data_IF_918229496787
#
_entry.id   IF_918229496787
#
_cell.length_a   1.000
_cell.length_b   1.000
_cell.length_c   1.000
_cell.angle_alpha   90.00
_cell.angle_beta   90.00
_cell.angle_gamma   90.00
#
_symmetry.space_group_name_H-M   'P 1'
#
loop_
_entity.id
_entity.type
_entity.pdbx_description
1 polymer ?
#
# COMPACT_ATOMS: atom_id res chain seq x y z
N UNK A 1 -21.15 4.07 -7.86
CA UNK A 1 -20.94 4.38 -6.79
C UNK A 1 -21.93 4.52 -6.06
N UNK A 2 -22.05 5.04 -4.56
CA UNK A 2 -23.68 5.23 -4.24
C UNK A 2 -23.53 6.34 -3.21
N UNK A 3 -23.90 7.64 -3.38
CA UNK A 3 -23.51 8.72 -2.47
C UNK A 3 -25.00 8.72 -2.02
N UNK A 4 -25.25 9.32 -0.82
CA UNK A 4 -26.27 9.88 -0.23
C UNK A 4 -26.38 11.25 -0.72
N UNK A 5 -27.55 11.89 -0.80
CA UNK A 5 -27.86 13.46 -1.25
C UNK A 5 -28.46 14.17 0.49
N UNK A 6 -27.64 15.34 0.36
CA UNK A 6 -28.10 15.58 2.05
C UNK A 6 -29.15 17.06 1.63
N UNK A 7 -29.54 16.97 0.42
CA UNK A 7 -30.49 17.99 -0.11
C UNK A 7 -31.76 17.77 -0.10
N UNK A 8 -32.90 17.64 1.45
CA UNK A 8 -33.88 17.70 1.31
C UNK A 8 -34.70 17.91 2.54
N UNK A 9 -34.96 18.46 3.64
CA UNK A 9 -35.47 18.50 4.92
C UNK A 9 -36.51 17.92 4.40
N UNK A 10 -36.72 16.60 3.90
CA UNK A 10 -37.86 16.26 4.20
C UNK A 10 -37.38 14.09 4.35
N UNK A 11 -37.90 13.61 4.57
CA UNK A 11 -37.68 11.89 4.76
C UNK A 11 -37.28 11.07 3.55
N UNK A 12 -36.46 9.89 3.54
CA UNK A 12 -35.69 8.96 2.46
C UNK A 12 -34.80 9.52 2.16
N UNK A 13 -33.32 9.21 3.17
CA UNK A 13 -32.30 9.12 2.26
C UNK A 13 -31.37 8.27 0.82
N UNK A 14 -32.31 9.18 -0.70
CA UNK A 14 -31.76 8.85 -1.46
C UNK A 14 -30.74 8.61 -2.00
N UNK A 15 -30.08 7.41 -2.05
CA UNK A 15 -29.15 6.74 -2.61
C UNK A 15 -28.91 6.99 -4.11
N UNK A 16 -27.97 7.87 -4.96
CA UNK A 16 -27.90 8.66 -5.93
C UNK A 16 -26.30 7.24 -6.36
N UNK A 17 -27.13 6.81 -7.70
CA UNK A 17 -25.88 6.09 -8.67
C UNK A 17 -24.65 6.94 -9.32
N UNK A 18 -23.77 7.24 -8.86
CA UNK A 18 -22.87 8.52 -9.68
C UNK A 18 -21.44 7.45 -9.86
N UNK A 19 -20.72 7.90 -10.93
CA UNK A 19 -19.06 7.41 -11.61
C UNK A 19 -18.01 7.90 -10.36
N UNK A 20 -17.19 7.21 -10.51
CA UNK A 20 -16.42 6.96 -9.45
C UNK A 20 -15.43 8.70 -9.82
N UNK A 21 -15.19 8.54 -11.25
CA UNK A 21 -14.86 10.44 -11.74
C UNK A 21 -15.64 11.15 -11.42
N UNK A 22 -17.05 11.30 -11.56
CA UNK A 22 -17.56 12.22 -10.69
C UNK A 22 -17.61 12.94 -9.24
N UNK A 23 -17.56 11.48 -9.10
CA UNK A 23 -17.33 11.56 -7.40
C UNK A 23 -16.19 12.30 -6.90
N UNK A 24 -14.77 12.16 -7.70
CA UNK A 24 -13.89 12.26 -7.43
C UNK A 24 -13.50 13.35 -7.46
N UNK A 25 -14.14 14.37 -8.93
CA UNK A 25 -13.99 15.81 -9.56
C UNK A 25 -14.73 16.50 -8.80
N UNK A 26 -16.32 15.99 -8.27
CA UNK A 26 -17.14 17.16 -7.87
C UNK A 26 -17.33 17.14 -6.58
N UNK A 27 -16.92 16.24 -5.11
CA UNK A 27 -17.14 15.80 -4.25
C UNK A 27 -15.68 15.97 -3.54
N UNK A 28 -14.22 15.77 -4.24
CA UNK A 28 -13.41 15.91 -3.82
C UNK A 28 -12.32 16.97 -4.43
N UNK A 29 -12.82 17.33 -5.49
CA UNK A 29 -11.71 18.69 -6.36
C UNK A 29 -10.61 17.98 -6.87
N UNK A 30 -10.43 16.39 -7.00
CA UNK A 30 -9.59 15.76 -7.62
C UNK A 30 -10.07 15.66 -9.14
N UNK A 31 -8.92 16.34 -10.02
CA UNK A 31 -9.17 16.48 -11.54
C UNK A 31 -8.22 14.96 -12.02
N UNK A 32 -9.11 13.92 -12.30
CA UNK A 32 -8.12 12.42 -12.40
C UNK A 32 -7.76 12.66 -13.64
N UNK A 33 -6.71 12.39 -14.29
CA UNK A 33 -5.67 12.84 -15.91
C UNK A 33 -5.85 11.71 -16.82
N UNK A 34 -5.36 10.27 -16.25
CA UNK A 34 -5.38 8.99 -16.74
C UNK A 34 -5.88 7.73 -16.15
N UNK A 35 -7.01 8.06 -14.54
CA UNK A 35 -7.80 7.07 -14.25
C UNK A 35 -8.98 6.81 -15.31
N UNK A 36 -9.31 7.92 -16.10
CA UNK A 36 -10.61 7.41 -17.10
C UNK A 36 -10.50 6.89 -17.97
N UNK A 37 -9.25 6.37 -18.31
CA UNK A 37 -9.35 4.74 -19.26
C UNK A 37 -8.68 3.73 -18.31
N UNK A 38 -8.57 3.14 -17.40
CA UNK A 38 -8.05 2.20 -16.09
C UNK A 38 -8.71 1.90 -15.56
N UNK A 39 -8.74 0.75 -15.15
CA UNK A 39 -10.12 0.09 -14.27
C UNK A 39 -9.22 0.44 -12.98
N UNK A 40 -10.49 1.05 -12.49
CA UNK A 40 -10.36 1.14 -10.62
C UNK A 40 -10.62 -0.05 -9.81
N UNK A 41 -9.88 0.58 -8.79
CA UNK A 41 -9.56 -0.83 -7.92
C UNK A 41 -11.00 -0.87 -6.85
N UNK A 42 -11.21 -2.47 -6.59
CA UNK A 42 -12.44 -2.30 -5.37
C UNK A 42 -11.23 -3.02 -4.26
N UNK A 43 -11.29 -2.33 -3.41
CA UNK A 43 -11.02 -2.20 -1.81
C UNK A 43 -11.83 -2.27 -0.96
N UNK A 44 -12.60 -2.54 -1.01
CA UNK A 44 -14.17 -2.97 0.29
C UNK A 44 -14.09 -4.18 0.52
N UNK A 45 -15.50 -4.43 1.47
CA UNK A 45 -15.67 -5.61 1.37
C UNK A 45 -16.54 -6.15 0.42
N UNK A 46 -16.61 -7.74 0.21
CA UNK A 46 -17.81 -8.20 -0.31
C UNK A 46 -18.97 -8.11 -0.74
N UNK A 47 -19.28 -7.15 0.65
CA UNK A 47 -21.06 -7.13 0.47
C UNK A 47 -21.17 -5.47 -0.01
N UNK A 48 -20.41 -4.64 0.63
CA UNK A 48 -19.71 -3.06 0.22
C UNK A 48 -18.57 -3.02 -0.61
N UNK A 49 -18.44 -3.06 -2.05
CA UNK A 49 -17.20 -2.39 -2.73
C UNK A 49 -16.77 -0.81 -2.33
N UNK A 50 -16.00 -0.52 -2.40
CA UNK A 50 -15.00 0.23 -2.61
C UNK A 50 -14.21 0.81 -3.52
N UNK A 51 -14.22 1.75 -4.78
CA UNK A 51 -13.56 1.75 -5.82
C UNK A 51 -12.66 2.91 -5.38
N UNK A 52 -11.64 2.70 -5.74
CA UNK A 52 -10.61 3.92 -5.78
C UNK A 52 -9.88 3.86 -7.07
N UNK A 53 -9.69 4.68 -7.90
CA UNK A 53 -8.85 5.23 -9.33
C UNK A 53 -7.19 4.65 -9.08
N UNK A 54 -7.15 3.87 -9.36
CA UNK A 54 -5.55 3.77 -9.89
C UNK A 54 -4.92 4.87 -9.14
N UNK A 55 -4.63 6.29 -9.79
CA UNK A 55 -3.91 6.89 -9.68
C UNK A 55 -3.70 7.63 -8.03
N UNK A 56 -4.30 7.39 -7.16
CA UNK A 56 -4.54 7.72 -5.92
C UNK A 56 -4.36 6.66 -5.09
N UNK A 57 -3.95 5.40 -5.61
CA UNK A 57 -3.44 3.87 -4.89
C UNK A 57 -1.77 4.19 -4.92
N UNK A 58 -1.21 4.19 -3.96
CA UNK A 58 -0.16 3.88 -3.58
C UNK A 58 0.78 2.06 -3.10
N UNK A 59 1.40 1.78 -2.90
CA UNK A 59 1.92 0.58 -2.48
C UNK A 59 2.05 0.57 -1.12
N UNK A 60 1.72 0.26 0.18
CA UNK A 60 1.86 -0.03 1.46
C UNK A 60 3.90 -0.56 1.16
N UNK A 61 4.35 0.47 1.86
CA UNK A 61 5.69 -0.08 1.97
C UNK A 61 5.56 -1.39 3.10
N UNK A 62 7.17 -2.27 3.17
CA UNK A 62 7.23 -3.15 4.18
C UNK A 62 6.32 -4.14 3.81
N UNK A 63 5.25 -4.64 2.98
CA UNK A 63 4.17 -5.37 2.91
C UNK A 63 4.84 -6.51 2.56
N UNK A 64 4.89 -8.02 2.81
CA UNK A 64 5.34 -9.15 2.67
C UNK A 64 4.78 -9.77 1.74
N UNK A 65 5.50 -10.45 -0.04
CA UNK A 65 4.59 -10.95 -0.84
C UNK A 65 4.83 -12.33 -0.66
N UNK A 66 3.58 -12.92 -0.72
CA UNK A 66 3.13 -14.24 -0.48
C UNK A 66 2.96 -15.01 -1.41
N UNK A 67 3.13 -14.63 -2.68
CA UNK A 67 2.72 -15.83 -3.84
C UNK A 67 4.52 -16.25 -4.27
N UNK A 68 3.90 -17.21 -4.88
CA UNK A 68 5.20 -18.18 -5.87
C UNK A 68 6.09 -16.81 -6.84
N UNK A 69 7.12 -16.65 -6.80
CA UNK A 69 7.56 -15.98 -7.28
C UNK A 69 8.49 -16.73 -8.76
N UNK A 70 8.12 -15.89 -9.85
CA UNK A 70 8.30 -16.30 -11.13
C UNK A 70 10.16 -16.88 -11.16
N UNK A 71 10.48 -18.53 -12.20
CA UNK A 71 12.07 -18.61 -12.12
C UNK A 71 12.79 -17.60 -12.32
N UNK A 72 12.64 -16.10 -13.38
CA UNK A 72 13.46 -15.30 -13.06
C UNK A 72 13.39 -14.31 -11.95
N UNK A 73 12.31 -13.81 -11.57
CA UNK A 73 12.47 -13.24 -10.27
C UNK A 73 13.10 -13.71 -8.95
N UNK A 74 12.98 -15.18 -8.95
CA UNK A 74 13.90 -16.18 -8.22
C UNK A 74 14.85 -15.97 -8.48
N UNK A 75 15.94 -16.10 -9.72
CA UNK A 75 17.34 -16.38 -10.20
C UNK A 75 17.81 -15.07 -9.44
N UNK A 76 17.01 -13.40 -10.08
CA UNK A 76 17.13 -11.87 -9.87
C UNK A 76 17.47 -12.18 -8.07
N UNK A 77 16.89 -12.48 -7.26
CA UNK A 77 16.46 -12.95 -5.96
C UNK A 77 17.97 -13.44 -5.27
N UNK A 78 17.88 -14.55 -5.78
CA UNK A 78 19.04 -15.33 -5.04
C UNK A 78 20.69 -14.48 -5.23
N UNK A 79 20.50 -14.37 -6.84
CA UNK A 79 21.79 -13.36 -7.56
C UNK A 79 22.33 -11.93 -6.15
N UNK A 80 20.64 -11.09 -6.24
CA UNK A 80 21.36 -9.80 -5.36
C UNK A 80 21.29 -10.15 -4.04
N UNK A 81 20.91 -11.72 -3.31
CA UNK A 81 20.82 -11.70 -1.92
C UNK A 81 22.46 -12.70 -1.45
N UNK A 82 22.97 -12.74 -2.44
CA UNK A 82 24.33 -13.81 -2.54
C UNK A 82 25.19 -12.60 -1.67
N UNK A 83 25.72 -12.89 -0.26
CA UNK A 83 26.57 -12.33 0.82
C UNK A 83 28.45 -13.05 0.51
N UNK A 84 28.99 -12.63 0.46
CA UNK A 84 30.85 -13.53 0.68
C UNK A 84 30.58 -13.86 1.74
N UNK A 85 31.20 -14.87 2.26
CA UNK A 85 31.54 -15.21 3.49
C UNK A 85 31.94 -14.25 4.65
N UNK A 86 32.97 -13.10 3.96
CA UNK A 86 33.55 -11.94 4.41
C UNK A 86 32.14 -10.39 5.11
N UNK A 87 31.52 -10.38 4.42
CA UNK A 87 30.55 -9.29 4.31
C UNK A 87 29.78 -9.84 5.09
N UNK A 88 29.37 -11.37 5.50
CA UNK A 88 28.52 -11.55 6.35
C UNK A 88 28.80 -11.95 7.69
N UNK A 89 29.82 -12.17 7.62
CA UNK A 89 30.30 -12.65 9.16
C UNK A 89 30.28 -11.05 9.40
N UNK A 90 31.03 -9.94 8.89
CA UNK A 90 31.13 -8.79 9.53
C UNK A 90 29.83 -7.73 9.61
N UNK A 91 28.93 -8.13 8.84
CA UNK A 91 27.38 -7.32 8.97
C UNK A 91 26.81 -8.34 11.02
N UNK A 92 27.07 -9.86 10.85
CA UNK A 92 26.58 -10.56 11.94
C UNK A 92 27.11 -10.05 13.09
N UNK A 93 28.54 -9.95 13.06
CA UNK A 93 29.63 -8.97 14.13
C UNK A 93 29.24 -7.90 14.40
N UNK A 94 28.76 -6.91 13.54
CA UNK A 94 28.29 -5.33 13.64
C UNK A 94 27.10 -5.55 14.22
N UNK A 95 25.74 -5.99 13.87
CA UNK A 95 24.89 -6.37 14.72
C UNK A 95 24.16 -6.95 15.89
N UNK A 96 25.37 -7.69 16.38
CA UNK A 96 26.11 -8.50 17.66
C UNK A 96 26.58 -8.07 18.25
N UNK A 97 27.47 -7.06 17.96
CA UNK A 97 28.39 -6.25 19.24
C UNK A 97 27.87 -4.97 19.67
N UNK A 98 26.62 -4.49 18.86
CA UNK A 98 25.97 -3.17 19.56
C UNK A 98 25.68 -3.48 20.95
N UNK A 99 25.12 -4.47 21.53
CA UNK A 99 24.49 -4.91 22.84
C UNK A 99 25.68 -5.06 23.96
N UNK A 100 26.47 -5.25 23.60
CA UNK A 100 28.27 -5.05 24.79
C UNK A 100 28.15 -3.63 24.79
N UNK A 101 28.23 -2.93 23.95
CA UNK A 101 29.08 -1.74 24.01
C UNK A 101 28.19 -0.83 24.53
N UNK A 102 26.53 -0.77 24.56
CA UNK A 102 25.58 0.00 25.57
C UNK A 102 25.56 -0.52 26.74
N UNK A 103 25.95 -1.82 26.91
CA UNK A 103 26.21 -1.92 28.54
C UNK A 103 27.02 -2.00 29.45
N UNK A 104 28.24 -1.15 28.76
CA UNK A 104 29.15 -1.16 29.44
C UNK A 104 29.25 0.92 29.92
N UNK A 105 28.30 1.34 29.93
CA UNK A 105 27.95 2.91 29.84
C UNK A 105 27.02 3.00 30.94
N UNK A 106 26.22 2.08 31.49
CA UNK A 106 25.50 2.27 32.53
C UNK A 106 25.65 1.71 33.73
N UNK A 107 27.04 1.62 34.24
CA UNK A 107 27.32 1.53 35.65
C UNK A 107 28.10 2.01 36.52
N UNK A 108 27.70 2.93 37.58
CA UNK A 108 28.59 3.57 38.41
C UNK A 108 29.40 3.16 39.18
#
# INVERSE_FOLDING_TARGET
MRVKNNDSANSEAQTVEITVFEYFTKHCGIELTFSTYLPCLDVGKPKKPNYQPIELCSLVSLQRYTKSLSLMQRATLVEKSRQKPQDRIQTVTNVSFPFHLYAGFLCP
#
